data_IF_481218765323
#
_entry.id   IF_481218765323
#
_cell.length_a   1.000
_cell.length_b   1.000
_cell.length_c   1.000
_cell.angle_alpha   90.00
_cell.angle_beta   90.00
_cell.angle_gamma   90.00
#
_symmetry.space_group_name_H-M   'P 1'
#
loop_
_entity.id
_entity.type
_entity.pdbx_description
1 polymer ?
#
# COMPACT_ATOMS: atom_id res chain seq x y z
N UNK A 1 -2.56 -29.43 53.85
CA UNK A 1 -3.00 -28.34 52.43
C UNK A 1 -2.61 -27.22 52.14
N UNK A 2 -1.51 -27.06 51.53
CA UNK A 2 -0.75 -26.14 51.79
C UNK A 2 -0.38 -25.22 50.75
N UNK A 3 -1.21 -24.30 50.17
CA UNK A 3 -0.89 -23.55 48.99
C UNK A 3 0.85 -22.69 49.15
N UNK A 4 1.68 -22.81 48.32
CA UNK A 4 2.40 -21.79 48.32
C UNK A 4 2.84 -21.26 46.90
N UNK A 5 3.01 -20.00 46.60
CA UNK A 5 3.13 -19.25 45.73
C UNK A 5 4.65 -19.14 45.08
N UNK A 6 5.04 -19.69 44.08
CA UNK A 6 6.15 -19.90 43.00
C UNK A 6 6.34 -18.78 42.23
N UNK A 7 7.27 -17.88 42.76
CA UNK A 7 7.86 -16.56 41.85
C UNK A 7 8.64 -16.71 41.24
N UNK A 8 8.66 -15.60 39.99
CA UNK A 8 9.91 -16.06 39.15
C UNK A 8 11.29 -15.84 38.99
N UNK A 9 11.95 -16.12 38.11
CA UNK A 9 13.30 -15.94 37.55
C UNK A 9 13.30 -15.70 36.11
N UNK A 10 13.29 -14.76 35.79
CA UNK A 10 15.09 -14.04 35.62
C UNK A 10 15.51 -14.25 34.08
N UNK A 11 15.86 -13.83 33.26
CA UNK A 11 16.37 -14.44 31.93
C UNK A 11 17.61 -15.13 32.32
N UNK A 12 18.05 -16.63 31.43
CA UNK A 12 19.26 -16.92 31.38
C UNK A 12 20.27 -16.02 30.24
N UNK A 13 21.07 -15.23 30.71
CA UNK A 13 22.55 -15.22 30.26
C UNK A 13 23.10 -16.08 29.16
N UNK A 14 24.09 -16.51 27.84
CA UNK A 14 24.28 -16.86 27.20
C UNK A 14 25.35 -18.18 28.04
N UNK A 15 25.53 -19.58 27.36
CA UNK A 15 26.21 -20.37 27.71
C UNK A 15 26.01 -21.20 25.51
N UNK A 16 27.39 -21.06 25.59
CA UNK A 16 27.80 -21.90 24.23
C UNK A 16 27.44 -23.25 24.16
N UNK A 17 26.85 -23.92 23.33
CA UNK A 17 26.88 -25.32 22.83
C UNK A 17 26.48 -25.15 21.42
N UNK A 18 27.44 -25.89 20.29
CA UNK A 18 27.82 -25.62 19.25
C UNK A 18 26.77 -26.79 18.19
N UNK A 19 25.53 -25.97 17.80
CA UNK A 19 24.79 -27.15 16.65
C UNK A 19 24.88 -26.13 15.42
N UNK A 20 25.33 -26.72 14.26
CA UNK A 20 25.51 -26.15 13.44
C UNK A 20 23.90 -26.06 12.75
N UNK A 21 23.70 -24.80 13.00
CA UNK A 21 21.92 -24.47 12.36
C UNK A 21 22.83 -24.14 11.09
N UNK A 22 22.83 -24.71 9.50
CA UNK A 22 22.51 -24.54 8.61
C UNK A 22 21.54 -22.53 8.62
N UNK A 23 22.45 -21.51 8.34
CA UNK A 23 21.97 -20.43 8.52
C UNK A 23 20.63 -20.68 7.07
N UNK A 24 19.58 -20.75 7.32
CA UNK A 24 18.51 -20.47 6.41
C UNK A 24 18.80 -18.48 5.79
N UNK A 25 17.94 -18.35 4.28
CA UNK A 25 18.78 -17.23 4.23
C UNK A 25 18.50 -16.11 5.69
N UNK A 26 19.72 -15.35 5.97
CA UNK A 26 19.67 -14.36 6.56
C UNK A 26 18.28 -13.40 5.87
N UNK A 27 17.33 -13.17 7.00
CA UNK A 27 16.30 -12.20 6.06
C UNK A 27 17.27 -10.74 6.27
N UNK A 28 17.15 -10.18 4.83
CA UNK A 28 18.25 -9.41 4.39
C UNK A 28 17.75 -8.03 5.57
N UNK A 29 19.26 -7.59 6.08
CA UNK A 29 19.45 -6.60 7.08
C UNK A 29 18.54 -5.57 6.37
N UNK A 30 17.60 -4.47 7.58
CA UNK A 30 16.64 -3.51 6.58
C UNK A 30 18.18 -2.00 6.06
N UNK A 31 17.91 -2.37 4.73
CA UNK A 31 18.96 -1.92 3.55
C UNK A 31 18.13 -0.74 3.44
N UNK A 32 19.05 0.24 3.35
CA UNK A 32 18.84 1.74 3.10
C UNK A 32 17.88 1.46 1.80
N UNK A 33 16.55 1.50 2.15
CA UNK A 33 15.50 2.12 0.74
C UNK A 33 15.95 2.85 0.04
N UNK A 34 16.33 2.59 -1.43
CA UNK A 34 16.53 3.61 -2.20
C UNK A 34 15.39 3.67 -3.15
N UNK A 35 14.51 5.61 -3.27
CA UNK A 35 13.75 5.56 -4.34
C UNK A 35 14.33 5.94 -5.85
N UNK A 36 14.00 4.98 -7.05
CA UNK A 36 14.08 5.57 -8.13
C UNK A 36 12.61 5.70 -8.79
N UNK A 37 13.06 6.49 -9.61
CA UNK A 37 11.99 7.74 -10.83
C UNK A 37 12.42 7.75 -12.42
N UNK A 38 11.68 7.16 -12.83
CA UNK A 38 11.15 6.67 -14.30
C UNK A 38 10.25 7.95 -14.90
N UNK A 39 10.62 8.65 -16.31
CA UNK A 39 9.69 8.99 -16.76
C UNK A 39 9.47 8.41 -18.54
N UNK A 40 8.33 7.83 -18.69
CA UNK A 40 8.06 6.84 -19.64
C UNK A 40 7.06 8.21 -20.76
N UNK A 41 7.56 9.13 -22.12
CA UNK A 41 7.09 9.91 -22.49
C UNK A 41 6.18 9.12 -23.75
N UNK A 42 5.16 8.70 -24.08
CA UNK A 42 4.47 8.25 -25.35
C UNK A 42 4.49 9.70 -26.08
N UNK A 43 3.66 9.81 -27.42
CA UNK A 43 3.54 10.70 -28.09
C UNK A 43 2.31 11.70 -27.60
N UNK A 44 1.16 10.77 -26.26
CA UNK A 44 0.11 11.28 -25.93
C UNK A 44 0.14 11.28 -24.62
N UNK A 45 0.70 10.45 -23.94
CA UNK A 45 0.81 10.59 -22.20
C UNK A 45 2.33 10.64 -21.70
N UNK A 46 2.40 11.16 -20.60
CA UNK A 46 3.91 11.17 -19.54
C UNK A 46 2.93 10.41 -18.86
N UNK A 47 3.59 9.22 -18.02
CA UNK A 47 3.85 8.44 -17.37
C UNK A 47 5.15 8.07 -16.60
N UNK A 48 4.93 8.15 -14.99
CA UNK A 48 5.90 8.99 -14.18
C UNK A 48 6.06 7.17 -13.04
N UNK A 49 6.90 6.70 -13.25
CA UNK A 49 6.79 5.54 -12.45
C UNK A 49 7.95 6.41 -11.00
N UNK A 50 7.63 5.08 -10.18
CA UNK A 50 8.44 5.25 -8.78
C UNK A 50 8.84 4.38 -8.41
N UNK A 51 9.61 3.88 -8.23
CA UNK A 51 10.32 1.90 -7.66
C UNK A 51 10.81 2.64 -6.39
N UNK A 52 10.51 1.27 -5.39
CA UNK A 52 11.54 0.88 -3.86
C UNK A 52 12.29 0.33 -3.97
N UNK A 53 13.60 0.26 -3.81
CA UNK A 53 14.44 -0.74 -4.22
C UNK A 53 15.05 -1.22 -2.61
N UNK A 54 15.46 -2.51 -2.29
CA UNK A 54 16.55 -2.44 -1.26
C UNK A 54 18.01 -2.17 -2.22
N UNK A 55 18.80 -2.19 -0.49
CA UNK A 55 20.51 -2.53 -1.30
C UNK A 55 20.18 -3.88 -2.15
N UNK A 56 21.36 -3.48 -3.27
CA UNK A 56 21.59 -4.63 -4.41
C UNK A 56 20.51 -4.59 -5.35
N UNK A 57 19.46 -3.45 -5.24
CA UNK A 57 18.71 -3.59 -6.57
C UNK A 57 17.35 -4.68 -6.66
N UNK A 58 17.26 -5.34 -5.74
CA UNK A 58 15.71 -5.72 -5.60
C UNK A 58 14.79 -4.83 -5.70
N UNK A 59 13.67 -4.80 -6.32
CA UNK A 59 12.59 -3.97 -6.01
C UNK A 59 11.50 -4.47 -5.63
N UNK A 60 11.14 -4.15 -4.11
CA UNK A 60 10.07 -4.44 -3.45
C UNK A 60 8.89 -3.62 -3.76
N UNK A 61 8.69 -2.62 -4.49
CA UNK A 61 7.21 -2.33 -4.80
C UNK A 61 7.70 -0.96 -5.55
N UNK A 62 6.74 -1.09 -6.81
CA UNK A 62 6.81 -0.12 -7.69
C UNK A 62 5.11 0.95 -7.82
N UNK A 63 4.94 1.87 -8.09
CA UNK A 63 3.81 3.07 -8.40
C UNK A 63 4.02 3.46 -9.70
N UNK A 64 3.00 3.17 -10.70
CA UNK A 64 3.16 4.21 -12.09
C UNK A 64 1.60 4.83 -12.12
N UNK A 65 2.34 6.66 -12.75
CA UNK A 65 0.98 7.37 -12.52
C UNK A 65 1.08 8.45 -13.60
N UNK A 66 0.02 9.07 -13.85
CA UNK A 66 0.17 10.27 -14.84
C UNK A 66 -0.99 11.55 -14.14
N UNK A 67 -0.14 12.51 -14.57
CA UNK A 67 -0.28 13.54 -14.46
C UNK A 67 -1.18 14.56 -15.81
N UNK A 68 -2.68 14.91 -15.07
CA UNK A 68 -3.22 16.10 -16.01
C UNK A 68 -4.16 16.93 -15.23
N UNK A 69 -2.92 18.15 -15.37
CA UNK A 69 -3.68 19.66 -14.74
C UNK A 69 -2.82 19.39 -12.70
N UNK A 70 -4.40 19.62 -11.96
CA UNK A 70 -3.70 18.93 -10.92
C UNK A 70 -4.47 17.80 -10.02
N UNK A 71 -4.67 16.99 -11.16
CA UNK A 71 -5.33 15.55 -10.99
C UNK A 71 -3.68 14.64 -11.40
N UNK A 72 -3.82 13.83 -10.36
CA UNK A 72 -2.95 12.56 -10.25
C UNK A 72 -3.75 11.31 -10.94
N UNK A 73 -3.62 10.52 -11.55
CA UNK A 73 -4.00 9.34 -12.11
C UNK A 73 -3.01 8.06 -11.20
N UNK A 74 -3.33 7.19 -10.59
CA UNK A 74 -2.69 6.32 -10.01
C UNK A 74 -2.90 5.22 -10.97
N UNK A 75 -2.00 4.54 -12.02
CA UNK A 75 -2.32 4.12 -12.86
C UNK A 75 -2.44 2.22 -12.51
N UNK A 76 -0.82 1.73 -11.74
CA UNK A 76 -0.56 0.51 -11.38
C UNK A 76 0.13 1.30 -10.06
N UNK A 77 0.28 0.17 -9.32
CA UNK A 77 0.72 0.03 -7.75
C UNK A 77 1.15 -1.63 -7.64
N UNK A 78 2.03 -2.01 -7.44
CA UNK A 78 2.83 -3.41 -7.15
C UNK A 78 3.39 -3.57 -5.60
N UNK A 79 3.47 -4.15 -5.01
CA UNK A 79 4.45 -4.28 -3.29
C UNK A 79 4.82 -6.20 -4.05
N UNK A 80 5.60 -6.67 -4.06
CA UNK A 80 6.24 -7.70 -3.99
C UNK A 80 5.73 -8.14 -2.26
N UNK A 81 5.29 -10.21 -2.77
CA UNK A 81 4.40 -10.51 -1.38
C UNK A 81 5.29 -10.11 -0.11
N UNK A 82 6.66 -10.85 -0.42
CA UNK A 82 7.10 -10.87 0.61
C UNK A 82 7.74 -9.19 1.60
N UNK A 83 7.11 -8.15 0.63
CA UNK A 83 7.12 -6.92 1.35
C UNK A 83 6.02 -6.41 1.55
N UNK A 84 4.59 -6.75 1.36
CA UNK A 84 3.50 -6.30 1.83
C UNK A 84 3.07 -6.26 3.37
N UNK A 85 2.40 -5.47 3.77
CA UNK A 85 1.98 -5.07 5.30
C UNK A 85 3.69 -4.12 5.78
N UNK A 86 5.07 -4.03 5.04
CA UNK A 86 5.82 -3.42 5.72
C UNK A 86 5.62 -1.96 5.35
N UNK A 87 4.79 -1.36 4.94
CA UNK A 87 4.32 0.18 4.42
C UNK A 87 5.06 0.68 3.30
N UNK A 88 5.63 -0.59 1.96
CA UNK A 88 6.22 0.02 0.84
C UNK A 88 4.69 1.03 0.09
N UNK A 89 3.92 0.13 -0.07
CA UNK A 89 2.43 1.34 -0.37
C UNK A 89 2.30 2.53 -0.29
N UNK A 90 2.13 2.61 1.05
CA UNK A 90 2.73 4.23 1.96
C UNK A 90 3.26 5.12 1.74
N UNK A 91 4.62 4.33 1.86
CA UNK A 91 5.84 5.13 1.17
C UNK A 91 5.76 5.89 0.18
N UNK A 92 5.86 4.68 -1.17
CA UNK A 92 5.24 5.21 -2.53
C UNK A 92 4.33 6.65 -2.64
N UNK A 93 3.24 6.53 -2.27
CA UNK A 93 2.36 7.60 -2.45
C UNK A 93 3.04 8.48 -1.45
N UNK A 94 3.24 8.59 -0.36
CA UNK A 94 4.06 9.67 0.74
C UNK A 94 5.27 10.80 -0.82
N UNK A 95 6.22 9.56 -1.26
CA UNK A 95 6.99 10.29 -2.52
C UNK A 95 6.49 10.81 -3.62
N UNK A 96 4.54 10.40 -3.99
CA UNK A 96 4.08 11.11 -4.82
C UNK A 96 3.43 12.23 -4.23
N UNK A 97 2.99 12.60 -3.10
CA UNK A 97 2.51 13.40 -2.37
C UNK A 97 3.61 14.62 -2.27
N UNK A 98 4.71 14.14 -2.25
CA UNK A 98 5.90 15.27 -1.54
C UNK A 98 6.17 15.58 -3.21
N UNK A 99 5.87 15.16 -4.40
CA UNK A 99 6.61 15.98 -5.29
C UNK A 99 5.34 16.65 -6.29
N UNK A 100 3.98 16.07 -5.69
CA UNK A 100 3.06 17.04 -6.01
C UNK A 100 2.66 17.65 -4.95
N UNK A 101 2.46 18.52 -4.20
CA UNK A 101 1.96 19.11 -3.12
C UNK A 101 1.13 19.59 -3.44
N UNK A 102 0.89 20.10 -4.51
CA UNK A 102 -0.87 21.27 -5.30
C UNK A 102 -1.72 20.48 -6.14
N UNK A 103 -1.15 19.26 -6.24
CA UNK A 103 -2.12 18.10 -6.64
C UNK A 103 -3.71 18.14 -5.59
N UNK A 104 -4.68 18.39 -6.11
CA UNK A 104 -6.25 18.52 -5.27
C UNK A 104 -6.91 16.92 -5.69
N UNK A 105 -6.39 16.21 -6.97
CA UNK A 105 -7.24 15.11 -7.31
C UNK A 105 -6.59 13.82 -7.08
N UNK A 106 -6.99 13.19 -6.37
CA UNK A 106 -6.59 11.67 -6.90
C UNK A 106 -7.36 10.81 -7.65
N UNK A 107 -7.63 10.14 -8.30
CA UNK A 107 -8.07 9.17 -9.27
C UNK A 107 -7.16 7.28 -9.13
N UNK A 108 -7.19 6.82 -8.49
CA UNK A 108 -7.26 5.32 -9.05
C UNK A 108 -8.38 4.14 -9.37
N UNK A 109 -7.74 2.58 -9.66
CA UNK A 109 -8.72 1.58 -9.93
C UNK A 109 -8.18 1.15 -9.07
N UNK A 110 -8.72 -0.03 -8.25
CA UNK A 110 -8.58 -1.05 -7.23
C UNK A 110 -8.67 -2.46 -8.20
N UNK A 111 -7.30 -2.79 -8.31
CA UNK A 111 -6.96 -4.09 -8.96
C UNK A 111 -7.31 -5.08 -8.22
N UNK A 112 -7.19 -6.50 -8.07
CA UNK A 112 -8.06 -7.01 -7.68
C UNK A 112 -8.11 -7.86 -6.21
N UNK A 113 -6.93 -7.87 -6.02
CA UNK A 113 -6.79 -7.33 -4.26
C UNK A 113 -7.92 -6.82 -3.19
N UNK A 114 -7.30 -4.94 -3.97
CA UNK A 114 -8.47 -4.20 -2.94
C UNK A 114 -10.12 -4.51 -3.90
N UNK A 115 -10.14 -4.94 -4.87
CA UNK A 115 -11.20 -5.00 -5.55
C UNK A 115 -11.95 -6.32 -4.74
N UNK A 116 -11.52 -7.53 -4.03
CA UNK A 116 -11.77 -8.35 -3.46
C UNK A 116 -12.48 -7.69 -2.01
N UNK A 117 -11.68 -7.22 -1.17
CA UNK A 117 -11.78 -6.26 -0.35
C UNK A 117 -12.92 -5.55 -0.05
N UNK A 118 -12.90 -4.91 -1.65
CA UNK A 118 -14.30 -3.90 -1.56
C UNK A 118 -15.19 -4.64 -1.38
N UNK A 119 -15.21 -5.81 -2.69
CA UNK A 119 -16.51 -6.29 -2.81
C UNK A 119 -17.14 -6.84 -1.86
N UNK A 120 -16.43 -7.82 -0.88
CA UNK A 120 -16.41 -8.18 0.57
C UNK A 120 -17.47 -7.01 1.24
N UNK A 121 -16.67 -5.77 1.62
CA UNK A 121 -17.43 -4.57 2.17
C UNK A 121 -18.90 -4.16 1.73
N UNK A 122 -18.42 -4.05 0.59
CA UNK A 122 -19.85 -3.34 -0.58
C UNK A 122 -20.82 -4.76 -0.46
N UNK A 123 -21.05 -5.85 -0.52
CA UNK A 123 -21.76 -7.00 -0.05
C UNK A 123 -22.64 -6.86 1.56
N UNK A 124 -21.74 -6.24 2.49
CA UNK A 124 -22.51 -6.24 4.00
C UNK A 124 -23.20 -4.54 4.21
N UNK A 125 -23.29 -3.83 2.85
CA UNK A 125 -24.10 -2.77 2.85
C UNK A 125 -25.60 -3.22 2.27
N UNK A 126 -26.81 -2.84 3.29
CA UNK A 126 -27.55 -3.13 3.00
C UNK A 126 -28.41 -2.31 1.97
N UNK A 127 -27.78 -1.46 1.53
CA UNK A 127 -28.41 -0.49 -0.08
C UNK A 127 -27.18 -0.46 -0.75
N UNK A 128 -26.57 -0.77 -1.40
CA UNK A 128 -25.51 -0.49 -2.51
C UNK A 128 -25.87 0.48 -3.30
N UNK A 129 -26.21 1.43 -3.17
CA UNK A 129 -26.46 2.94 -3.71
C UNK A 129 -24.99 3.72 -3.45
N UNK A 130 -24.96 5.03 -4.47
CA UNK A 130 -23.45 5.80 -4.47
C UNK A 130 -22.96 5.70 -3.41
N UNK A 131 -23.61 6.06 -1.87
CA UNK A 131 -22.90 5.89 -0.47
C UNK A 131 -22.32 4.95 -0.33
N UNK A 132 -23.26 3.74 -0.77
CA UNK A 132 -22.39 2.10 -1.00
C UNK A 132 -21.27 2.02 -1.06
N UNK A 133 -20.82 2.47 -2.57
CA UNK A 133 -19.28 2.66 -2.83
C UNK A 133 -18.69 2.86 -2.27
N UNK A 134 -18.79 4.00 -1.73
CA UNK A 134 -17.72 5.01 -1.11
C UNK A 134 -17.36 4.73 0.34
N UNK A 135 -18.51 3.77 1.03
CA UNK A 135 -18.50 3.25 2.02
C UNK A 135 -17.37 1.95 2.40
N UNK A 136 -17.46 1.42 1.05
CA UNK A 136 -17.03 -0.57 1.13
C UNK A 136 -15.09 0.54 0.37
N UNK A 137 -14.89 1.26 -0.79
CA UNK A 137 -13.59 2.23 -0.65
C UNK A 137 -13.08 2.33 0.56
N UNK A 138 -13.32 2.79 1.16
CA UNK A 138 -12.90 3.70 2.48
C UNK A 138 -12.53 2.63 3.04
N UNK A 139 -12.59 0.93 3.11
CA UNK A 139 -11.82 0.12 3.73
C UNK A 139 -10.92 -0.72 3.11
N UNK A 140 -10.46 -0.31 2.01
CA UNK A 140 -9.49 -1.01 0.74
C UNK A 140 -8.06 -0.12 1.33
N UNK A 141 -7.27 -1.17 1.57
CA UNK A 141 -5.88 -0.47 1.29
C UNK A 141 -4.85 0.71 0.74
N UNK A 142 -5.59 0.48 -0.18
CA UNK A 142 -4.88 1.45 -1.47
C UNK A 142 -5.70 2.91 -1.00
N UNK A 143 -7.34 3.23 -0.50
CA UNK A 143 -7.91 4.12 -0.08
C UNK A 143 -7.36 4.72 1.34
N UNK A 144 -7.16 3.87 2.33
CA UNK A 144 -6.09 4.50 3.39
C UNK A 144 -4.61 5.20 3.08
N UNK A 145 -4.19 4.67 2.72
CA UNK A 145 -3.07 4.68 2.03
C UNK A 145 -2.94 6.24 1.30
N UNK A 146 -3.78 6.62 0.21
CA UNK A 146 -4.05 7.64 -0.46
C UNK A 146 -4.37 8.65 0.65
N UNK A 147 -4.98 8.37 1.28
CA UNK A 147 -5.99 9.84 2.29
C UNK A 147 -5.13 9.74 3.34
N UNK A 148 -4.02 9.13 3.70
CA UNK A 148 -2.92 9.38 4.73
C UNK A 148 -1.65 9.94 4.17
N UNK A 149 -1.20 9.42 3.01
CA UNK A 149 -0.05 10.59 2.59
C UNK A 149 -0.34 11.86 1.43
N UNK A 150 -1.34 12.30 1.08
CA UNK A 150 -2.20 12.98 0.51
C UNK A 150 -2.85 14.06 1.32
N UNK A 151 -3.41 13.55 2.26
CA UNK A 151 -4.76 14.72 2.97
C UNK A 151 -6.09 14.47 2.25
N UNK A 152 -6.35 13.09 0.90
CA UNK A 152 -7.20 13.50 0.39
C UNK A 152 -8.31 12.83 0.71
N UNK A 153 -9.59 12.70 1.33
CA UNK A 153 -10.68 12.31 2.50
C UNK A 153 -11.85 12.40 1.83
N UNK A 154 -11.95 13.13 0.69
CA UNK A 154 -13.29 13.49 0.00
C UNK A 154 -13.46 12.13 -1.26
N UNK A 155 -14.09 11.22 -1.17
CA UNK A 155 -14.95 10.54 -2.26
C UNK A 155 -15.40 11.26 -3.51
N UNK A 156 -15.28 11.71 -4.47
CA UNK A 156 -16.13 12.47 -5.30
C UNK A 156 -16.49 11.76 -6.34
N UNK A 157 -16.40 10.57 -6.72
CA UNK A 157 -16.62 9.73 -7.63
C UNK A 157 -16.22 7.85 -7.35
N UNK A 158 -17.32 7.21 -6.99
CA UNK A 158 -17.14 5.75 -6.86
C UNK A 158 -17.88 4.88 -7.79
N UNK A 159 -17.09 4.39 -8.68
CA UNK A 159 -18.00 3.56 -9.55
C UNK A 159 -17.28 1.71 -9.63
N UNK A 160 -18.16 1.06 -9.24
CA UNK A 160 -17.87 -0.31 -9.17
C UNK A 160 -18.06 -0.87 -10.45
N UNK A 161 -17.08 -1.57 -11.21
CA UNK A 161 -17.16 -2.21 -12.73
C UNK A 161 -17.70 -3.75 -12.44
N UNK A 162 -18.48 -3.85 -12.09
CA UNK A 162 -18.44 -5.43 -11.36
C UNK A 162 -18.48 -6.38 -12.88
N UNK A 163 -18.83 -5.83 -13.80
CA UNK A 163 -18.86 -7.20 -14.55
C UNK A 163 -17.43 -7.30 -15.55
N UNK A 164 -16.01 -6.49 -14.87
CA UNK A 164 -14.65 -6.47 -15.12
C UNK A 164 -14.04 -6.19 -13.81
N UNK A 165 -14.54 -6.43 -12.51
CA UNK A 165 -13.94 -6.60 -11.62
C UNK A 165 -13.00 -5.54 -10.97
N UNK A 166 -13.05 -4.71 -11.02
CA UNK A 166 -12.17 -3.34 -10.84
C UNK A 166 -13.49 -2.17 -9.96
N UNK A 167 -12.77 -1.20 -9.83
CA UNK A 167 -13.44 0.18 -8.54
C UNK A 167 -12.53 1.47 -8.90
N UNK A 168 -13.32 2.17 -9.91
CA UNK A 168 -13.06 3.84 -10.09
C UNK A 168 -13.18 4.14 -8.98
N UNK A 169 -12.19 4.95 -8.24
CA UNK A 169 -12.54 5.87 -7.43
C UNK A 169 -11.91 7.47 -7.93
N UNK A 170 -12.28 8.35 -6.96
CA UNK A 170 -11.86 9.72 -7.20
C UNK A 170 -11.99 10.36 -5.98
N UNK A 171 -10.45 10.98 -5.23
CA UNK A 171 -10.56 11.40 -3.98
C UNK A 171 -9.74 12.87 -4.05
N UNK A 172 -10.58 13.74 -2.98
CA UNK A 172 -10.22 15.05 -3.38
C UNK A 172 -9.98 15.36 -1.65
N UNK A 173 -8.73 16.49 -1.82
CA UNK A 173 -8.21 16.80 -0.44
C UNK A 173 -9.17 17.86 -0.62
#
# INVERSE_FOLDING_TARGET
MTFQLVSVPAWPSCRDEVGSIVAGPASPPPGRNRVVSSVNNTETRQRFEIKRELDGGTVIGSVSYTIKGDAIHINVVEVNEAFRRRGVLGALLDEIAARHPDARVFSAELGETNFEIFKKAYKSIPRPDKGGCAKAVVQTPLYRAIARSTGARRITYCRPMMNIEFVVVTIEK
#
